data_IF_916546361134
#
_entry.id   IF_916546361134
#
_cell.length_a   1.000
_cell.length_b   1.000
_cell.length_c   1.000
_cell.angle_alpha   90.00
_cell.angle_beta   90.00
_cell.angle_gamma   90.00
#
_symmetry.space_group_name_H-M   'P 1'
#
loop_
_entity.id
_entity.type
_entity.pdbx_description
1 polymer ?
#
# COMPACT_ATOMS: atom_id res chain seq x y z
N UNK A 1 1.66 0.82 -16.78
CA UNK A 1 2.21 -0.61 -17.30
C UNK A 1 1.28 -1.54 -15.92
N UNK A 2 0.17 -2.29 -16.59
CA UNK A 2 -0.21 -3.06 -15.61
C UNK A 2 0.80 -4.39 -14.76
N UNK A 3 0.39 -4.55 -14.02
CA UNK A 3 0.61 -5.75 -12.91
C UNK A 3 -0.84 -6.88 -12.76
N UNK A 4 -1.57 -5.97 -12.62
CA UNK A 4 -2.94 -7.23 -12.11
C UNK A 4 -4.31 -6.45 -11.98
N UNK A 5 -4.90 -7.14 -13.02
CA UNK A 5 -6.11 -6.19 -13.17
C UNK A 5 -7.09 -6.10 -12.00
N UNK A 6 -7.14 -6.95 -10.98
CA UNK A 6 -7.48 -7.62 -9.83
C UNK A 6 -7.61 -6.49 -8.41
N UNK A 7 -6.30 -6.04 -8.70
CA UNK A 7 -5.54 -5.36 -7.16
C UNK A 7 -5.15 -3.84 -8.00
N UNK A 8 -4.33 -3.51 -9.07
CA UNK A 8 -4.01 -2.15 -9.49
C UNK A 8 -5.36 -1.45 -9.55
N UNK A 9 -4.84 0.19 -8.61
CA UNK A 9 -6.03 1.12 -8.98
C UNK A 9 -5.08 2.06 -9.10
N UNK A 10 -5.71 3.25 -9.21
CA UNK A 10 -5.07 4.64 -9.89
C UNK A 10 -5.54 5.33 -8.61
N UNK A 11 -4.90 5.33 -7.08
CA UNK A 11 -5.14 6.15 -5.75
C UNK A 11 -4.24 7.51 -5.91
N UNK A 12 -5.20 8.47 -5.51
CA UNK A 12 -4.41 9.91 -5.33
C UNK A 12 -2.97 10.07 -4.24
N UNK A 13 -2.13 10.95 -5.00
CA UNK A 13 -0.79 11.01 -4.31
C UNK A 13 -1.34 12.64 -4.00
N UNK A 14 -1.46 13.55 -2.75
CA UNK A 14 -1.38 14.46 -2.95
C UNK A 14 -0.60 15.01 -1.05
N UNK A 15 -0.14 16.62 -1.63
CA UNK A 15 0.31 17.22 -0.62
C UNK A 15 -0.94 17.07 0.98
N UNK A 16 -1.87 16.65 0.81
CA UNK A 16 -2.77 16.92 2.29
C UNK A 16 -4.00 16.18 1.85
N UNK A 17 -4.87 15.74 2.52
CA UNK A 17 -5.81 15.07 3.08
C UNK A 17 -6.97 15.63 2.12
N UNK A 18 -7.09 17.01 2.18
CA UNK A 18 -8.12 17.70 1.22
C UNK A 18 -7.87 17.86 -0.39
N UNK A 19 -6.68 17.76 -0.70
CA UNK A 19 -6.19 17.66 -1.99
C UNK A 19 -6.38 16.06 -2.70
N UNK A 20 -6.12 15.19 -2.38
CA UNK A 20 -6.25 13.73 -2.10
C UNK A 20 -7.84 13.48 -2.39
N UNK A 21 -9.12 14.16 -1.80
CA UNK A 21 -10.20 14.77 -1.60
C UNK A 21 -10.82 14.55 -3.23
N UNK A 22 -9.80 16.01 -3.29
CA UNK A 22 -10.36 16.55 -4.73
C UNK A 22 -9.93 16.12 -5.87
N UNK A 23 -8.64 15.45 -6.20
CA UNK A 23 -8.67 14.33 -7.04
C UNK A 23 -9.55 13.30 -6.94
N UNK A 24 -10.17 12.32 -5.82
CA UNK A 24 -10.87 11.44 -5.76
C UNK A 24 -12.05 11.31 -6.45
N UNK A 25 -12.57 13.11 -6.05
CA UNK A 25 -13.52 13.15 -6.43
C UNK A 25 -13.57 13.51 -7.72
N UNK A 26 -12.82 13.90 -8.54
CA UNK A 26 -12.44 13.99 -10.16
C UNK A 26 -12.07 12.62 -10.76
N UNK A 27 -11.77 11.56 -10.33
CA UNK A 27 -11.45 10.13 -11.26
C UNK A 27 -12.42 9.43 -10.86
N UNK A 28 -13.21 9.61 -9.49
CA UNK A 28 -14.28 8.55 -8.82
C UNK A 28 -15.64 8.45 -9.99
N UNK A 29 -15.74 7.00 -10.21
CA UNK A 29 -17.12 6.89 -11.81
C UNK A 29 -16.58 5.39 -12.43
N UNK A 30 -17.71 5.36 -12.74
CA UNK A 30 -17.25 3.99 -13.98
C UNK A 30 -16.93 4.17 -15.05
N UNK A 31 -15.80 3.69 -15.68
CA UNK A 31 -15.36 3.26 -16.72
C UNK A 31 -15.88 2.28 -17.59
N UNK A 32 -16.65 2.09 -18.78
CA UNK A 32 -16.35 1.00 -19.82
C UNK A 32 -15.38 0.57 -19.84
N UNK A 33 -14.53 0.59 -19.98
CA UNK A 33 -13.13 -0.16 -20.25
C UNK A 33 -12.72 -0.66 -19.21
N UNK A 34 -12.91 -0.20 -17.91
CA UNK A 34 -12.59 -1.08 -16.76
C UNK A 34 -13.86 -1.68 -15.65
N UNK A 35 -13.92 -3.02 -15.74
CA UNK A 35 -15.07 -3.66 -15.50
C UNK A 35 -14.94 -3.76 -14.19
N UNK A 36 -13.93 -3.49 -13.01
CA UNK A 36 -14.35 -3.25 -12.04
C UNK A 36 -14.60 -2.35 -11.38
N UNK A 37 -14.72 -0.84 -11.99
CA UNK A 37 -15.29 0.80 -11.65
C UNK A 37 -17.31 0.65 -12.22
N UNK A 38 -17.53 -0.74 -12.71
CA UNK A 38 -19.13 -1.35 -13.18
C UNK A 38 -20.22 -0.67 -11.95
N UNK A 39 -19.96 -1.10 -10.64
CA UNK A 39 -20.59 -0.17 -9.48
C UNK A 39 -20.30 0.95 -8.70
N UNK A 40 -19.44 1.68 -9.11
CA UNK A 40 -18.70 2.92 -8.74
C UNK A 40 -19.88 3.62 -8.43
N UNK A 41 -20.56 4.06 -9.90
CA UNK A 41 -21.71 5.80 -9.95
C UNK A 41 -22.70 5.21 -8.58
N UNK A 42 -22.83 4.11 -8.20
CA UNK A 42 -23.56 3.94 -6.81
C UNK A 42 -22.69 4.31 -5.50
N UNK A 43 -22.03 4.55 -5.42
CA UNK A 43 -21.03 4.75 -4.49
C UNK A 43 -20.30 6.27 -4.54
N UNK A 44 -20.56 6.99 -5.45
CA UNK A 44 -19.76 8.08 -5.36
C UNK A 44 -20.57 9.37 -4.17
N UNK A 45 -19.38 9.50 -3.55
CA UNK A 45 -19.85 10.99 -2.48
C UNK A 45 -19.35 11.99 -2.25
N UNK A 46 -19.96 12.71 -1.75
CA UNK A 46 -19.22 14.56 -1.50
C UNK A 46 -18.04 13.78 -0.46
N UNK A 47 -16.64 13.75 -1.29
CA UNK A 47 -15.66 13.25 -0.21
C UNK A 47 -15.11 14.62 0.54
N UNK A 48 -15.62 15.96 0.20
CA UNK A 48 -14.67 17.17 0.00
C UNK A 48 -15.86 17.66 1.47
N UNK A 49 -17.42 17.71 1.51
CA UNK A 49 -18.20 17.69 2.50
C UNK A 49 -17.91 16.82 3.45
N UNK A 50 -17.25 15.55 3.76
CA UNK A 50 -16.79 14.58 4.44
C UNK A 50 -16.15 15.38 5.41
N UNK A 51 -15.00 16.13 4.75
CA UNK A 51 -13.58 16.57 5.82
C UNK A 51 -13.95 17.60 6.99
N UNK A 52 -14.19 16.68 7.80
CA UNK A 52 -14.73 17.30 9.42
C UNK A 52 -13.63 16.93 10.66
N UNK A 53 -13.12 18.31 11.19
CA UNK A 53 -11.63 18.32 11.87
C UNK A 53 -12.21 17.46 13.20
N UNK A 54 -13.35 17.04 13.77
CA UNK A 54 -14.38 16.36 14.63
C UNK A 54 -14.08 14.95 14.52
N UNK A 55 -14.05 14.51 13.30
CA UNK A 55 -14.41 13.08 12.70
C UNK A 55 -13.94 12.17 13.32
N UNK A 56 -12.69 11.75 14.44
CA UNK A 56 -12.43 11.26 15.32
C UNK A 56 -13.35 11.11 16.80
N UNK A 57 -13.82 12.05 17.05
CA UNK A 57 -14.69 11.69 18.40
C UNK A 57 -15.83 10.69 18.53
N UNK A 58 -15.60 9.12 19.01
CA UNK A 58 -16.49 8.71 19.37
C UNK A 58 -15.99 7.31 18.56
N UNK A 59 -15.08 7.46 17.61
CA UNK A 59 -14.83 6.95 16.81
C UNK A 59 -13.78 5.32 17.45
N UNK A 60 -14.24 4.12 17.07
CA UNK A 60 -13.59 2.80 17.50
C UNK A 60 -12.52 2.30 16.69
N UNK A 61 -11.69 2.60 17.13
CA UNK A 61 -9.86 2.23 16.25
C UNK A 61 -9.55 0.68 16.27
N UNK A 62 -9.49 -0.15 15.30
CA UNK A 62 -8.71 -1.59 15.33
C UNK A 62 -7.23 -0.99 15.16
N UNK A 63 -6.59 -1.18 16.06
CA UNK A 63 -4.63 -1.24 15.68
C UNK A 63 -4.30 -2.47 15.81
N UNK A 64 -3.66 -2.73 14.58
CA UNK A 64 -3.42 -3.90 14.17
C UNK A 64 -1.44 -4.06 14.59
N UNK A 65 -1.87 -4.90 16.23
CA UNK A 65 -0.94 -4.91 16.38
C UNK A 65 0.15 -6.17 15.97
N UNK A 66 -0.14 -6.57 15.10
CA UNK A 66 0.45 -7.85 14.17
C UNK A 66 1.58 -7.09 13.09
N UNK A 67 0.89 -6.00 12.59
CA UNK A 67 1.72 -5.13 11.80
C UNK A 67 2.52 -4.43 12.39
N UNK A 68 3.42 -4.28 13.58
CA UNK A 68 3.93 -3.48 14.57
C UNK A 68 5.37 -4.39 14.70
N UNK A 69 5.94 -3.88 15.51
CA UNK A 69 7.06 -4.87 15.98
C UNK A 69 8.46 -5.12 14.97
N UNK A 70 8.62 -4.14 13.80
CA UNK A 70 9.72 -4.50 13.38
C UNK A 70 10.31 -3.51 13.15
N UNK A 71 10.45 -2.14 13.52
CA UNK A 71 11.38 -1.55 13.87
C UNK A 71 10.93 -0.68 15.48
N UNK A 72 11.31 -0.45 16.42
CA UNK A 72 10.97 -0.05 17.71
C UNK A 72 11.20 1.90 17.26
N UNK A 73 12.17 2.19 16.41
CA UNK A 73 11.63 3.23 16.05
C UNK A 73 10.92 4.30 15.49
N UNK A 74 10.12 2.92 14.39
CA UNK A 74 9.06 2.92 13.80
C UNK A 74 7.48 2.97 14.66
N UNK A 75 7.42 1.69 15.48
CA UNK A 75 6.72 1.68 17.03
C UNK A 75 6.57 2.71 17.45
N UNK A 76 7.85 3.42 18.38
CA UNK A 76 7.75 5.03 18.87
C UNK A 76 6.91 5.97 18.30
N UNK A 77 7.27 6.03 16.72
CA UNK A 77 6.40 6.78 16.22
C UNK A 77 5.04 6.61 16.04
N UNK A 78 4.91 5.67 15.98
CA UNK A 78 3.09 5.15 16.24
C UNK A 78 2.34 4.82 17.04
N UNK A 79 3.29 4.87 18.61
CA UNK A 79 2.48 4.96 19.74
C UNK A 79 2.49 6.86 19.96
N UNK A 80 3.44 7.64 19.10
CA UNK A 80 2.57 9.01 18.80
C UNK A 80 1.30 9.44 18.66
N UNK A 81 1.30 8.54 17.37
CA UNK A 81 -0.04 8.84 16.38
C UNK A 81 -1.17 8.27 17.11
N UNK A 82 -1.32 6.76 17.90
CA UNK A 82 -2.29 6.55 18.92
C UNK A 82 -2.70 7.47 20.15
N UNK A 83 -1.29 8.00 20.26
CA UNK A 83 -1.74 9.59 21.55
C UNK A 83 -2.59 10.70 20.70
N UNK A 84 -2.60 11.16 19.96
CA UNK A 84 -3.33 11.68 19.26
C UNK A 84 -4.46 11.35 18.79
N UNK A 85 -5.23 9.83 18.39
CA UNK A 85 -6.08 9.45 18.15
C UNK A 85 -6.81 9.63 19.10
N UNK A 86 -6.49 9.21 20.67
CA UNK A 86 -7.29 9.36 21.80
C UNK A 86 -7.55 10.56 22.28
N UNK A 87 -6.42 11.55 22.16
CA UNK A 87 -7.07 12.81 22.45
C UNK A 87 -7.65 13.81 21.50
N UNK A 88 -7.98 12.95 20.23
CA UNK A 88 -9.32 13.41 19.72
C UNK A 88 -10.49 12.89 19.82
N UNK A 89 -10.82 11.77 20.74
CA UNK A 89 -11.90 11.43 21.31
C UNK A 89 -11.84 9.82 20.97
N UNK A 90 -11.32 9.16 20.03
CA UNK A 90 -11.02 8.12 19.55
C UNK A 90 -10.91 6.71 20.55
N UNK A 91 -11.75 5.78 20.63
CA UNK A 91 -11.46 4.57 21.29
C UNK A 91 -10.55 3.93 20.53
N UNK A 92 -9.15 2.96 20.81
CA UNK A 92 -8.71 1.70 20.43
C UNK A 92 -8.57 0.34 21.23
N UNK A 93 -8.70 -0.28 20.21
CA UNK A 93 -8.80 -1.68 20.32
C UNK A 93 -7.70 -2.35 19.52
N UNK A 94 -6.72 -3.12 20.35
CA UNK A 94 -5.51 -3.44 20.04
C UNK A 94 -6.14 -5.11 19.30
N UNK A 95 -5.47 -5.39 17.97
CA UNK A 95 -5.92 -6.61 17.36
C UNK A 95 -4.35 -7.67 17.18
N UNK A 96 -4.14 -7.75 17.81
CA UNK A 96 -2.58 -8.97 18.08
C UNK A 96 -2.11 -9.71 17.08
N UNK A 97 -3.73 -10.27 16.47
CA UNK A 97 -2.81 -12.01 15.64
C UNK A 97 -4.11 -11.57 14.50
N UNK A 98 -3.53 -11.99 13.35
CA UNK A 98 -4.28 -12.34 11.98
C UNK A 98 -3.92 -13.71 11.21
N UNK A 99 -4.78 -14.47 11.70
CA UNK A 99 -4.28 -16.15 11.32
C UNK A 99 -4.43 -16.18 10.31
N UNK A 100 -4.58 -16.14 8.71
CA UNK A 100 -4.84 -15.45 7.40
C UNK A 100 -3.81 -15.34 6.71
N UNK A 101 -2.31 -14.46 7.48
CA UNK A 101 -2.09 -13.60 6.72
C UNK A 101 -1.02 -14.68 5.64
N UNK A 102 -0.57 -15.73 6.07
CA UNK A 102 0.35 -15.95 5.26
C UNK A 102 -0.29 -16.80 4.03
N UNK A 103 -1.68 -17.46 4.36
CA UNK A 103 -2.33 -18.28 3.38
C UNK A 103 -2.25 -16.68 2.32
N UNK A 104 -2.96 -15.98 2.46
CA UNK A 104 -3.19 -14.53 1.53
C UNK A 104 -2.00 -14.52 1.18
N UNK A 105 -1.40 -14.01 1.06
CA UNK A 105 0.61 -13.87 0.38
C UNK A 105 0.65 -14.93 -0.24
N UNK A 106 0.52 -16.23 0.16
CA UNK A 106 0.90 -17.41 -0.83
C UNK A 106 0.18 -17.32 -2.08
N UNK A 107 -1.47 -17.16 -2.45
CA UNK A 107 -2.39 -17.36 -3.25
C UNK A 107 -2.09 -15.49 -3.41
N UNK A 108 -1.84 -15.05 -3.33
CA UNK A 108 -1.99 -13.26 -3.78
C UNK A 108 -0.39 -13.43 -4.88
N UNK A 109 0.66 -13.82 -4.64
CA UNK A 109 1.66 -14.21 -5.57
C UNK A 109 1.48 -15.14 -6.82
N UNK A 110 0.34 -15.77 -6.88
CA UNK A 110 -0.10 -16.72 -7.78
C UNK A 110 -0.92 -15.90 -8.64
N UNK A 111 -1.56 -14.92 -8.19
CA UNK A 111 -2.72 -14.10 -9.02
C UNK A 111 -2.07 -13.05 -9.38
N UNK A 112 -1.30 -12.48 -8.73
CA UNK A 112 0.01 -11.56 -9.64
C UNK A 112 0.54 -11.79 -10.86
N UNK A 113 1.60 -13.17 -10.78
CA UNK A 113 2.14 -13.67 -11.49
C UNK A 113 1.52 -13.95 -12.65
N UNK A 114 -0.02 -14.27 -12.44
CA UNK A 114 -0.88 -14.69 -13.47
C UNK A 114 -1.08 -13.77 -14.42
N UNK A 115 -1.56 -12.57 -13.66
CA UNK A 115 -2.24 -11.45 -13.80
C UNK A 115 -0.95 -10.90 -14.90
N UNK A 116 0.12 -10.31 -13.93
CA UNK A 116 1.29 -9.91 -14.77
C UNK A 116 1.39 -10.41 -16.53
N UNK A 117 1.15 -11.66 -16.27
CA UNK A 117 1.67 -12.12 -18.19
C UNK A 117 0.33 -11.45 -19.13
N UNK A 118 -1.12 -11.59 -18.45
CA UNK A 118 -1.95 -11.70 -19.59
C UNK A 118 -2.35 -10.23 -19.93
N UNK A 119 -2.04 -9.46 -18.36
CA UNK A 119 -2.23 -7.77 -18.58
C UNK A 119 -1.39 -7.03 -19.26
N UNK A 120 0.11 -7.22 -18.88
CA UNK A 120 0.83 -7.31 -19.95
C UNK A 120 1.03 -7.75 -21.38
N UNK A 121 0.76 -8.57 -21.77
CA UNK A 121 0.65 -9.05 -23.34
C UNK A 121 -0.60 -8.09 -23.55
N UNK A 122 -1.45 -7.71 -22.86
CA UNK A 122 -2.96 -6.99 -23.48
C UNK A 122 -2.47 -5.75 -23.64
N UNK A 123 -1.54 -4.96 -23.06
CA UNK A 123 -1.23 -3.46 -22.88
C UNK A 123 -0.08 -3.49 -23.64
N UNK A 124 0.48 -4.45 -23.86
CA UNK A 124 1.93 -4.17 -24.81
C UNK A 124 1.13 -4.21 -26.57
N UNK A 125 -0.01 -4.63 -26.59
CA UNK A 125 -0.91 -4.92 -27.89
C UNK A 125 -1.66 -3.78 -28.19
N UNK A 126 -1.77 -2.47 -27.41
CA UNK A 126 -2.06 -1.38 -27.50
C UNK A 126 -0.48 -0.36 -28.43
N UNK A 127 0.34 -0.77 -27.96
CA UNK A 127 1.50 -0.03 -28.11
C UNK A 127 1.71 0.17 -29.71
N UNK A 128 2.06 1.12 -30.05
CA UNK A 128 2.77 1.78 -31.31
C UNK A 128 3.56 -0.03 -31.93
N UNK A 129 3.57 0.69 -33.62
CA UNK A 129 4.36 -1.13 -34.02
C UNK A 129 5.58 -0.93 -34.10
N UNK A 130 6.11 0.11 -33.44
CA UNK A 130 7.70 0.37 -33.86
C UNK A 130 7.95 -0.34 -32.11
N UNK A 131 7.19 -0.97 -31.16
CA UNK A 131 7.40 -1.57 -30.01
C UNK A 131 7.62 -2.83 -30.56
N UNK A 132 8.49 -3.75 -30.87
CA UNK A 132 8.89 -4.96 -30.93
C UNK A 132 8.12 -6.19 -30.17
N UNK A 133 8.80 -6.34 -28.57
CA UNK A 133 8.22 -6.60 -27.62
C UNK A 133 7.02 -6.45 -27.48
N UNK A 134 5.95 -8.01 -27.61
CA UNK A 134 4.78 -8.14 -27.46
C UNK A 134 4.55 -8.88 -26.42
N UNK A 135 4.80 -9.26 -25.44
CA UNK A 135 4.82 -10.83 -24.25
C UNK A 135 5.68 -10.93 -23.61
N UNK A 136 4.93 -11.23 -22.31
CA UNK A 136 6.07 -11.28 -21.31
C UNK A 136 7.39 -12.29 -21.89
N UNK A 137 7.29 -12.87 -22.29
CA UNK A 137 8.25 -13.87 -23.18
C UNK A 137 9.26 -12.97 -24.02
N UNK A 138 8.88 -12.36 -24.85
CA UNK A 138 9.42 -11.23 -25.62
C UNK A 138 10.17 -10.07 -24.64
N UNK A 139 9.63 -9.70 -23.53
CA UNK A 139 10.40 -8.41 -22.44
C UNK A 139 11.75 -9.57 -21.67
N UNK A 140 11.73 -11.15 -21.88
CA UNK A 140 12.41 -11.54 -21.46
C UNK A 140 13.85 -11.77 -22.06
N UNK A 141 13.40 -12.27 -22.79
CA UNK A 141 14.39 -12.59 -24.08
C UNK A 141 15.44 -10.98 -24.49
N UNK A 142 14.62 -9.97 -24.52
CA UNK A 142 14.84 -8.76 -25.01
C UNK A 142 16.10 -8.38 -23.83
N UNK A 143 16.07 -8.41 -22.31
CA UNK A 143 16.49 -8.36 -21.34
C UNK A 143 17.45 -8.93 -21.07
N UNK A 144 17.41 -10.53 -21.36
CA UNK A 144 18.70 -11.32 -21.97
C UNK A 144 19.33 -11.12 -22.60
N UNK A 145 19.31 -10.32 -23.80
CA UNK A 145 20.22 -10.28 -25.14
C UNK A 145 20.44 -8.65 -24.64
N UNK A 146 20.36 -7.87 -23.71
CA UNK A 146 20.87 -6.65 -23.12
C UNK A 146 21.41 -7.10 -21.78
N UNK A 147 21.67 -8.19 -21.27
CA UNK A 147 22.01 -8.19 -19.86
C UNK A 147 23.25 -7.23 -19.18
N UNK A 148 23.89 -6.75 -19.73
CA UNK A 148 24.73 -6.37 -19.48
C UNK A 148 24.38 -4.42 -19.16
N UNK A 149 23.42 -4.20 -19.19
CA UNK A 149 22.54 -3.05 -18.87
C UNK A 149 21.04 -3.30 -18.32
N UNK A 150 20.39 -4.15 -18.60
CA UNK A 150 19.20 -4.09 -18.06
C UNK A 150 19.04 -5.61 -17.12
N UNK A 151 20.27 -6.73 -16.83
CA UNK A 151 20.39 -6.83 -15.74
C UNK A 151 21.68 -7.00 -14.72
N UNK A 152 22.31 -5.76 -14.73
CA UNK A 152 23.23 -5.21 -14.28
C UNK A 152 23.07 -5.22 -12.82
N UNK A 153 22.02 -4.21 -12.26
CA UNK A 153 22.02 -4.46 -10.71
C UNK A 153 20.66 -5.21 -9.85
N UNK A 154 19.64 -6.09 -10.62
CA UNK A 154 18.44 -7.13 -10.64
C UNK A 154 18.30 -8.02 -11.63
N UNK A 155 18.34 -9.33 -11.08
CA UNK A 155 17.74 -10.44 -12.36
C UNK A 155 16.12 -10.51 -12.38
N UNK A 156 15.69 -10.71 -13.47
CA UNK A 156 13.99 -11.32 -13.63
C UNK A 156 13.46 -12.10 -13.52
N UNK A 157 13.72 -12.70 -12.18
CA UNK A 157 13.43 -13.90 -11.43
C UNK A 157 11.78 -13.82 -11.63
N UNK A 158 11.27 -12.74 -11.34
CA UNK A 158 9.59 -12.82 -11.12
C UNK A 158 9.07 -12.81 -12.48
N UNK A 159 9.56 -12.08 -13.70
CA UNK A 159 9.06 -12.45 -15.08
C UNK A 159 9.31 -13.85 -15.32
N UNK A 160 10.11 -14.31 -14.91
CA UNK A 160 10.34 -15.63 -15.28
C UNK A 160 9.84 -16.64 -14.73
N UNK A 161 9.35 -16.15 -13.23
CA UNK A 161 8.07 -17.13 -12.32
C UNK A 161 6.77 -16.93 -13.04
N UNK A 162 6.43 -15.74 -13.26
CA UNK A 162 5.49 -15.41 -14.05
C UNK A 162 5.09 -15.75 -15.53
N UNK A 163 6.22 -15.94 -16.20
CA UNK A 163 5.71 -16.44 -17.75
C UNK A 163 5.58 -18.21 -17.60
N UNK A 164 5.97 -19.34 -16.60
CA UNK A 164 5.28 -20.31 -16.08
C UNK A 164 3.74 -20.63 -16.18
N UNK A 165 3.41 -19.50 -15.47
CA UNK A 165 1.78 -19.40 -15.54
C UNK A 165 1.08 -20.30 -16.56
N UNK A 166 0.02 -20.72 -16.22
CA UNK A 166 -1.18 -21.40 -17.06
C UNK A 166 -1.91 -20.34 -17.86
N UNK A 167 -2.14 -19.08 -17.34
CA UNK A 167 -2.97 -18.01 -17.98
C UNK A 167 -4.62 -18.53 -16.49
N UNK A 168 -5.49 -17.01 -17.06
CA UNK A 168 -6.47 -16.75 -16.19
C UNK A 168 -7.25 -17.57 -16.42
N UNK A 169 -7.30 -19.07 -17.14
CA UNK A 169 -8.01 -19.95 -17.24
C UNK A 169 -7.98 -21.40 -16.16
N UNK A 170 -6.43 -20.99 -15.69
CA UNK A 170 -6.22 -21.97 -15.02
C UNK A 170 -6.95 -21.95 -13.92
N UNK A 171 -7.40 -23.12 -13.09
CA UNK A 171 -8.75 -23.49 -11.86
C UNK A 171 -8.00 -22.82 -10.79
N UNK A 172 -6.35 -23.10 -10.88
CA UNK A 172 -5.53 -23.27 -9.24
C UNK A 172 -5.29 -21.36 -9.20
N UNK A 173 -5.38 -20.60 -10.41
CA UNK A 173 -5.28 -19.22 -10.11
C UNK A 173 -6.80 -18.90 -9.99
N UNK A 174 -7.99 -18.93 -10.37
CA UNK A 174 -9.45 -18.73 -10.07
C UNK A 174 -9.61 -19.06 -8.77
N UNK A 175 -9.03 -20.35 -7.93
CA UNK A 175 -9.19 -20.60 -6.60
C UNK A 175 -7.95 -19.99 -5.81
N UNK A 176 -6.96 -19.24 -6.12
CA UNK A 176 -6.30 -18.82 -5.01
C UNK A 176 -7.04 -17.01 -5.05
N UNK A 177 -6.88 -16.51 -6.34
CA UNK A 177 -8.31 -15.27 -6.29
C UNK A 177 -9.15 -15.37 -5.12
N UNK A 178 -9.97 -16.11 -5.40
CA UNK A 178 -11.37 -16.52 -5.05
C UNK A 178 -10.80 -16.48 -3.32
N UNK A 179 -9.79 -17.23 -2.74
CA UNK A 179 -9.36 -17.54 -1.85
C UNK A 179 -8.54 -15.94 -1.12
N UNK A 180 -7.78 -15.83 -1.39
CA UNK A 180 -7.04 -14.38 -0.81
C UNK A 180 -8.10 -13.05 -0.70
N UNK A 181 -8.92 -13.11 -1.75
CA UNK A 181 -10.30 -12.07 -1.72
C UNK A 181 -10.92 -12.18 -0.74
N UNK A 182 -11.13 -13.56 -0.02
CA UNK A 182 -12.11 -13.83 0.95
C UNK A 182 -11.87 -13.91 2.02
N UNK A 183 -10.12 -14.00 2.50
CA UNK A 183 -9.68 -14.12 3.62
C UNK A 183 -9.17 -12.31 3.55
N UNK A 184 -8.76 -12.19 2.91
CA UNK A 184 -8.44 -10.62 2.74
C UNK A 184 -9.67 -9.37 3.32
N UNK A 185 -10.77 -9.65 2.67
CA UNK A 185 -11.60 -8.61 2.94
C UNK A 185 -13.15 -9.61 3.80
N UNK A 186 -14.15 -10.15 3.35
CA UNK A 186 -15.10 -10.81 4.62
C UNK A 186 -14.12 -12.14 5.73
N UNK A 187 -13.48 -12.25 5.39
CA UNK A 187 -13.02 -13.00 6.40
C UNK A 187 -11.43 -12.50 7.19
N UNK A 188 -11.35 -11.16 6.75
CA UNK A 188 -10.07 -10.37 7.44
C UNK A 188 -10.76 -9.29 7.56
N UNK A 189 -10.92 -8.22 7.38
CA UNK A 189 -10.96 -6.41 7.70
C UNK A 189 -12.38 -6.68 7.93
N UNK A 190 -13.46 -7.32 7.58
CA UNK A 190 -14.93 -7.16 7.79
C UNK A 190 -15.20 -8.16 9.16
N UNK A 191 -14.53 -8.97 9.26
CA UNK A 191 -14.10 -9.58 10.30
C UNK A 191 -13.90 -9.33 12.09
N UNK A 192 -12.27 -8.80 11.43
CA UNK A 192 -12.20 -7.76 12.54
C UNK A 192 -12.51 -6.39 13.09
N UNK A 193 -13.14 -6.00 12.08
CA UNK A 193 -14.26 -4.89 12.38
C UNK A 193 -15.59 -4.88 13.07
N UNK A 194 -16.31 -6.37 12.51
CA UNK A 194 -17.35 -7.02 13.33
C UNK A 194 -17.19 -7.46 14.46
N UNK A 195 -16.30 -8.02 14.98
CA UNK A 195 -15.87 -8.46 16.07
C UNK A 195 -16.04 -7.48 17.31
N UNK A 196 -15.35 -6.62 17.07
CA UNK A 196 -15.01 -5.35 18.11
C UNK A 196 -15.69 -4.29 18.07
N UNK A 197 -16.91 -4.39 16.82
CA UNK A 197 -17.72 -3.32 16.75
C UNK A 197 -16.67 -2.13 16.44
N UNK A 198 -16.03 -2.53 15.76
CA UNK A 198 -15.10 -1.32 15.09
C UNK A 198 -15.30 -0.44 13.97
N UNK A 199 -14.62 0.81 14.04
CA UNK A 199 -15.37 1.54 12.63
C UNK A 199 -14.08 1.72 11.11
N UNK A 200 -13.14 1.26 11.63
CA UNK A 200 -11.65 1.64 10.94
C UNK A 200 -10.62 0.77 11.69
N UNK A 201 -9.85 -0.05 10.78
CA UNK A 201 -8.59 -0.25 11.54
C UNK A 201 -7.37 0.56 11.06
N UNK A 202 -6.36 0.60 11.49
CA UNK A 202 -4.82 1.08 11.56
C UNK A 202 -3.67 0.46 11.85
N UNK A 203 -2.57 1.10 11.12
CA UNK A 203 -1.26 -0.08 10.96
C UNK A 203 -0.16 1.64 10.46
N UNK A 204 0.90 1.45 10.89
CA UNK A 204 2.11 1.71 10.29
C UNK A 204 2.01 1.20 8.85
N UNK A 205 1.77 2.49 7.65
CA UNK A 205 1.85 1.91 6.62
C UNK A 205 2.67 0.73 5.68
N UNK A 206 4.20 1.62 5.95
CA UNK A 206 5.34 0.78 5.43
C UNK A 206 6.51 1.34 6.67
N UNK A 207 7.39 0.60 6.38
CA UNK A 207 8.66 0.96 6.97
C UNK A 207 9.18 2.44 6.51
N UNK A 208 10.57 3.07 7.32
CA UNK A 208 11.19 4.20 5.90
C UNK A 208 11.73 3.61 4.96
N UNK A 209 11.77 4.63 4.28
CA UNK A 209 12.84 4.28 2.79
C UNK A 209 14.37 3.45 3.06
N UNK A 210 14.36 2.86 2.22
CA UNK A 210 15.70 2.11 2.31
C UNK A 210 16.82 2.49 1.41
N UNK A 211 17.88 1.90 1.40
CA UNK A 211 18.79 1.73 0.51
C UNK A 211 18.65 0.87 -0.56
N UNK A 212 19.26 1.32 -1.47
CA UNK A 212 19.06 0.69 -2.78
C UNK A 212 20.83 -0.11 -2.64
N UNK A 213 20.52 -1.81 -2.55
CA UNK A 213 21.80 -2.20 -2.19
C UNK A 213 22.03 -3.18 -3.08
N UNK A 214 22.77 -3.08 -4.38
CA UNK A 214 22.97 -3.63 -5.51
C UNK A 214 23.83 -4.87 -5.07
N UNK A 215 24.68 -4.82 -3.61
CA UNK A 215 25.31 -6.15 -3.38
C UNK A 215 24.57 -7.40 -2.40
N UNK A 216 23.63 -6.56 -1.79
CA UNK A 216 22.20 -7.86 -1.01
C UNK A 216 21.58 -7.71 -0.94
N UNK A 217 20.95 -7.08 -2.08
CA UNK A 217 19.55 -6.78 -2.37
C UNK A 217 18.83 -5.82 -1.43
N UNK A 218 17.54 -5.42 -1.51
CA UNK A 218 16.79 -4.87 -1.05
C UNK A 218 16.68 -4.96 0.54
N UNK A 219 16.79 -4.03 1.06
CA UNK A 219 16.59 -4.15 2.63
C UNK A 219 15.19 -3.92 3.42
N UNK A 220 14.43 -4.47 3.00
CA UNK A 220 12.56 -3.82 3.24
C UNK A 220 12.65 -4.30 4.67
N UNK A 221 12.35 -3.06 5.55
CA UNK A 221 11.87 -3.65 7.07
C UNK A 221 10.48 -4.30 7.04
N UNK A 222 10.25 -4.79 7.45
CA UNK A 222 8.73 -5.41 7.75
C UNK A 222 7.51 -4.70 8.41
N UNK A 223 6.44 -4.92 8.02
CA UNK A 223 5.37 -3.77 9.01
C UNK A 223 4.61 -3.84 8.08
N UNK A 224 2.83 -2.83 8.11
CA UNK A 224 2.12 -2.51 7.52
C UNK A 224 0.95 -3.48 7.22
N UNK A 225 0.04 -3.18 6.87
CA UNK A 225 -1.22 -3.77 6.09
C UNK A 225 -1.68 -4.08 5.10
N UNK A 226 -0.94 -3.07 4.45
CA UNK A 226 -2.38 -2.65 3.30
C UNK A 226 -2.19 -3.47 2.55
N UNK A 227 -1.72 -4.85 2.53
CA UNK A 227 -1.60 -5.87 1.09
C UNK A 227 -3.27 -6.49 1.18
N UNK A 228 -3.76 -6.48 2.93
CA UNK A 228 -5.09 -6.74 3.12
C UNK A 228 -6.47 -5.89 2.40
N UNK A 229 -6.12 -4.42 2.25
CA UNK A 229 -7.13 -3.92 1.70
C UNK A 229 -7.01 -3.85 -0.35
N UNK A 230 -5.76 -3.91 -0.29
CA UNK A 230 -5.73 -3.94 -2.29
C UNK A 230 -6.00 -5.94 -2.52
N UNK A 231 -5.55 -6.62 -1.61
CA UNK A 231 -6.21 -7.56 -1.72
C UNK A 231 -8.02 -8.18 -2.20
N UNK A 232 -8.36 -7.61 -0.93
CA UNK A 232 -9.53 -7.23 -0.58
C UNK A 232 -10.28 -6.26 -1.58
N UNK A 233 -9.66 -5.74 -2.49
CA UNK A 233 -10.57 -4.44 -3.23
C UNK A 233 -10.87 -3.42 -2.15
N UNK A 234 -10.49 -2.94 -1.46
CA UNK A 234 -10.79 -2.63 0.20
C UNK A 234 -10.61 -0.85 0.04
N UNK A 235 -10.82 0.36 0.52
CA UNK A 235 -10.12 1.89 0.35
C UNK A 235 -9.12 1.51 1.50
N UNK A 236 -8.09 2.24 1.15
CA UNK A 236 -6.89 2.53 2.10
C UNK A 236 -6.08 3.71 2.09
N UNK A 237 -5.93 4.67 3.20
CA UNK A 237 -5.84 5.91 3.10
C UNK A 237 -3.94 5.84 3.91
N UNK A 238 -3.74 6.53 3.41
CA UNK A 238 -2.57 6.58 4.26
C UNK A 238 -2.13 8.15 4.57
N UNK A 239 -1.58 8.67 5.47
CA UNK A 239 -1.59 10.32 6.11
C UNK A 239 -0.50 10.51 7.00
N UNK A 240 0.75 11.13 6.98
CA UNK A 240 1.73 11.48 7.40
C UNK A 240 1.35 11.11 9.13
N UNK A 241 2.63 10.41 9.45
CA UNK A 241 2.71 9.95 11.38
C UNK A 241 3.98 11.00 11.65
N UNK A 242 4.90 11.05 11.05
CA UNK A 242 6.51 11.44 11.49
C UNK A 242 7.18 10.91 10.74
N UNK A 243 8.56 10.79 11.16
CA UNK A 243 9.60 10.37 10.80
C UNK A 243 10.77 9.74 11.64
N UNK A 244 11.33 8.78 11.30
CA UNK A 244 12.58 7.67 11.35
C UNK A 244 13.72 8.92 11.18
N UNK A 245 14.36 9.00 11.82
CA UNK A 245 16.03 9.92 11.19
C UNK A 245 16.18 10.31 10.30
N UNK A 246 14.63 11.57 10.39
CA UNK A 246 14.38 12.31 9.03
C UNK A 246 13.17 11.85 8.09
N UNK A 247 13.36 10.50 7.66
CA UNK A 247 12.15 9.99 6.49
C UNK A 247 10.97 9.64 7.17
N UNK A 248 10.22 10.00 6.18
CA UNK A 248 8.67 9.74 6.55
C UNK A 248 8.62 8.43 7.12
N UNK A 249 7.47 8.59 7.72
CA UNK A 249 6.82 7.35 7.80
C UNK A 249 4.93 7.92 7.80
N UNK A 250 4.15 6.62 7.37
CA UNK A 250 2.58 7.25 7.22
C UNK A 250 1.79 6.17 8.18
N UNK A 251 0.66 6.43 8.66
CA UNK A 251 -0.23 6.22 9.12
C UNK A 251 -1.48 5.51 8.14
N UNK A 252 -1.94 4.39 7.99
CA UNK A 252 -2.67 3.62 7.74
C UNK A 252 -4.20 3.88 8.19
N UNK A 253 -5.35 3.86 7.43
CA UNK A 253 -6.58 4.17 7.53
C UNK A 253 -7.33 2.77 6.72
N UNK A 254 -8.01 1.91 7.12
CA UNK A 254 -8.33 0.90 6.57
C UNK A 254 -9.82 0.91 6.70
N UNK A 255 -10.39 0.34 5.68
CA UNK A 255 -11.85 0.38 5.63
C UNK A 255 -12.94 -0.78 5.43
N UNK A 256 -13.85 -1.43 5.16
CA UNK A 256 -14.76 -1.58 4.12
C UNK A 256 -15.33 -1.35 3.15
N UNK A 257 -15.72 -2.05 1.89
CA UNK A 257 -15.51 -1.37 0.99
C UNK A 257 -16.62 0.09 0.51
N UNK A 258 -16.19 0.37 -0.09
CA UNK A 258 -17.06 2.07 -0.67
C UNK A 258 -17.45 3.02 0.83
N UNK A 259 -16.03 3.16 1.37
CA UNK A 259 -15.77 3.83 2.88
C UNK A 259 -15.04 4.98 2.40
N UNK A 260 -14.82 5.08 1.42
CA UNK A 260 -13.32 6.20 1.33
C UNK A 260 -13.78 7.76 1.56
N UNK A 261 -15.10 8.44 1.93
CA UNK A 261 -15.77 9.41 2.51
C UNK A 261 -15.37 9.12 3.82
N UNK A 262 -15.64 8.28 4.47
CA UNK A 262 -15.38 7.97 6.08
C UNK A 262 -13.72 8.22 6.37
N UNK A 263 -12.95 7.32 5.52
CA UNK A 263 -11.66 7.20 5.40
C UNK A 263 -10.79 8.57 5.39
N UNK A 264 -11.67 9.28 4.45
CA UNK A 264 -10.61 10.87 3.98
C UNK A 264 -11.08 11.55 5.42
N UNK A 265 -12.18 11.63 5.98
CA UNK A 265 -13.17 12.04 7.41
C UNK A 265 -11.76 11.86 8.05
N UNK A 266 -11.79 10.97 8.83
CA UNK A 266 -10.60 10.33 9.74
C UNK A 266 -9.55 10.49 9.45
N UNK A 267 -8.92 10.14 8.39
CA UNK A 267 -7.91 10.67 8.25
C UNK A 267 -7.57 12.22 8.19
N UNK A 268 -8.59 12.69 7.89
CA UNK A 268 -8.33 14.36 7.52
C UNK A 268 -8.38 15.00 9.33
N UNK A 269 -9.56 14.75 9.77
CA UNK A 269 -9.57 15.02 10.95
C UNK A 269 -7.83 14.63 11.94
N UNK A 270 -6.85 13.37 11.75
CA UNK A 270 -5.86 13.18 12.51
C UNK A 270 -4.47 14.21 11.83
N UNK A 271 -4.91 14.31 10.27
CA UNK A 271 -4.05 15.48 9.89
C UNK A 271 -3.83 17.14 10.47
N UNK A 272 -5.34 17.23 10.63
CA UNK A 272 -4.92 18.58 11.24
C UNK A 272 -4.68 18.52 13.08
N UNK A 273 -4.91 17.17 13.59
CA UNK A 273 -4.59 17.36 14.81
C UNK A 273 -3.13 17.05 14.90
N UNK A 274 -2.35 15.89 14.20
CA UNK A 274 -0.87 15.89 14.47
C UNK A 274 0.24 16.56 13.90
N UNK A 275 -0.31 17.43 12.47
CA UNK A 275 0.43 18.01 11.93
C UNK A 275 1.71 17.16 11.55
N UNK A 276 2.17 16.07 11.74
CA UNK A 276 3.04 15.49 11.76
C UNK A 276 3.82 15.24 10.42
N UNK A 277 3.17 15.55 9.19
CA UNK A 277 3.97 15.95 7.87
C UNK A 277 5.61 16.76 8.02
N UNK A 278 6.48 15.92 7.55
CA UNK A 278 7.44 16.56 7.86
C UNK A 278 7.97 16.84 6.48
N UNK A 279 8.95 17.58 5.73
CA UNK A 279 9.56 18.50 4.40
C UNK A 279 10.58 17.56 4.27
N UNK A 280 10.86 16.94 3.39
CA UNK A 280 11.84 16.01 3.10
C UNK A 280 13.14 16.98 2.97
N UNK A 281 14.69 17.04 3.24
CA UNK A 281 15.49 18.01 3.10
C UNK A 281 16.20 17.73 1.48
N UNK A 282 16.24 16.45 0.97
CA UNK A 282 16.93 16.34 -0.23
C UNK A 282 18.38 15.77 0.10
N UNK A 283 18.71 15.37 1.13
CA UNK A 283 20.47 15.23 1.63
C UNK A 283 21.12 14.53 0.65
N UNK A 284 22.35 14.77 0.18
CA UNK A 284 22.78 13.99 -0.46
C UNK A 284 23.13 12.51 -0.01
N UNK A 285 23.21 12.40 1.59
CA UNK A 285 23.38 11.09 2.47
C UNK A 285 22.85 11.43 3.44
N UNK A 286 22.20 10.36 4.04
CA UNK A 286 21.77 10.12 5.38
C UNK A 286 23.06 10.77 6.53
N UNK A 287 23.81 10.11 6.20
CA UNK A 287 25.58 10.48 6.96
C UNK A 287 25.48 12.48 7.67
N UNK A 288 25.10 13.31 6.75
CA UNK A 288 24.51 14.42 6.39
C UNK A 288 23.71 14.99 7.98
N UNK A 289 23.37 13.60 8.36
CA UNK A 289 22.00 14.02 9.15
C UNK A 289 23.19 14.25 10.81
N UNK A 290 22.58 15.78 11.81
CA UNK A 290 23.20 15.98 12.65
C UNK A 290 23.71 14.87 13.71
N UNK A 291 22.44 14.01 13.98
CA UNK A 291 22.55 12.90 14.84
C UNK A 291 23.58 11.72 14.31
N UNK A 292 24.17 11.88 13.40
CA UNK A 292 25.16 10.61 12.78
C UNK A 292 26.41 10.96 12.18
N UNK A 293 26.69 12.16 11.72
CA UNK A 293 27.22 13.17 11.32
C UNK A 293 28.54 13.07 12.46
N UNK A 294 28.29 13.03 13.74
CA UNK A 294 29.15 12.67 14.89
C UNK A 294 29.50 11.52 14.85
N UNK A 295 29.11 10.47 14.53
CA UNK A 295 29.67 9.00 14.99
C UNK A 295 30.00 8.38 13.49
N UNK A 296 29.92 9.16 12.38
CA UNK A 296 30.79 8.53 11.32
C UNK A 296 32.40 9.47 11.76
N UNK A 297 32.53 10.20 11.93
CA UNK A 297 33.98 10.50 12.17
C UNK A 297 34.98 9.91 12.54
N UNK A 298 35.78 9.52 12.86
CA UNK A 298 36.87 8.61 12.56
C UNK A 298 37.34 8.79 14.35
N UNK A 299 37.36 7.38 14.95
CA UNK A 299 37.78 7.99 16.42
C UNK A 299 39.32 8.44 16.63
N UNK A 300 39.74 9.49 17.34
CA UNK A 300 40.64 9.73 16.91
C UNK A 300 41.69 8.93 17.94
N UNK A 301 42.85 8.42 17.28
CA UNK A 301 43.89 8.22 17.98
C UNK A 301 44.23 7.83 19.68
#
# INVERSE_FOLDING_TARGET
VPISHSQDTAGPIAADVTTAARVLAAIAGSDPADPATKDADAHISDYLAALKPGALQGVRIGVLRFATGWSSKTDAVFETALSVLRAQGATLVDITEFKGRDKIGAAEQLVLNTELKADLKAYLATTPAAVQSRTLADLIAFNTAHADRELALFGQETFIKAETTKGLDDPAYKAARATSQRMAGPEGIDAMLAKDHLDVLISPTMPPAWKIDAANGDQIGGGGAGSLAAVAGYPHLTVPMGGVMGLPVGLSFIGPAWTEARLLSYGYAYEQAAKAKITPRFLPSIEAEAPIAPLLQPLQP
#
